data_IF_702753834696
#
_entry.id   IF_702753834696
#
_cell.length_a   1.000
_cell.length_b   1.000
_cell.length_c   1.000
_cell.angle_alpha   90.00
_cell.angle_beta   90.00
_cell.angle_gamma   90.00
#
_symmetry.space_group_name_H-M   'P 1'
#
loop_
_entity.id
_entity.type
_entity.pdbx_description
1 polymer ?
#
# COMPACT_ATOMS: atom_id res chain seq x y z
N UNK A 1 -32.00 -4.48 57.30
CA UNK A 1 -31.86 -3.69 56.17
C UNK A 1 -31.30 -4.67 55.17
N UNK A 2 -32.50 -5.24 54.44
CA UNK A 2 -31.80 -6.00 53.05
C UNK A 2 -31.47 -4.95 51.88
N UNK A 3 -29.64 -5.90 51.87
CA UNK A 3 -29.37 -4.96 50.48
C UNK A 3 -29.33 -6.17 49.55
N UNK A 4 -30.36 -6.08 48.14
CA UNK A 4 -30.33 -6.51 47.83
C UNK A 4 -29.41 -5.93 46.22
N UNK A 5 -28.28 -6.84 46.05
CA UNK A 5 -27.27 -6.32 44.93
C UNK A 5 -28.13 -6.72 43.69
N UNK A 6 -28.15 -5.72 42.80
CA UNK A 6 -28.80 -6.17 41.36
C UNK A 6 -27.27 -6.59 40.43
N UNK A 7 -27.37 -7.94 39.97
CA UNK A 7 -26.76 -8.09 39.29
C UNK A 7 -26.58 -7.65 38.17
N UNK A 8 -25.99 -6.51 37.46
CA UNK A 8 -25.82 -6.09 36.25
C UNK A 8 -25.35 -6.89 35.08
N UNK A 9 -26.33 -7.33 34.31
CA UNK A 9 -25.90 -8.62 33.28
C UNK A 9 -24.86 -8.07 32.45
N UNK A 10 -23.88 -7.85 32.39
CA UNK A 10 -22.95 -7.00 31.19
C UNK A 10 -22.89 -8.14 29.70
N UNK A 11 -23.55 -7.59 28.76
CA UNK A 11 -23.71 -8.18 27.96
C UNK A 11 -22.27 -7.86 26.81
N UNK A 12 -21.21 -8.66 27.31
CA UNK A 12 -19.79 -8.42 26.33
C UNK A 12 -20.58 -8.69 25.02
N UNK A 13 -20.58 -7.43 23.56
CA UNK A 13 -20.56 -7.46 22.72
C UNK A 13 -19.22 -8.21 22.48
N UNK A 14 -19.34 -9.58 21.86
CA UNK A 14 -18.00 -9.87 21.00
C UNK A 14 -17.47 -9.38 19.85
N UNK A 15 -16.44 -8.56 19.93
CA UNK A 15 -15.85 -7.78 18.75
C UNK A 15 -16.03 -9.10 17.08
N UNK A 16 -16.75 -8.52 16.84
CA UNK A 16 -16.63 -9.10 14.73
C UNK A 16 -15.47 -9.37 14.91
N UNK A 17 -15.53 -10.59 14.24
CA UNK A 17 -14.01 -11.53 13.82
C UNK A 17 -13.17 -10.93 13.56
N UNK A 18 -11.57 -11.65 13.68
CA UNK A 18 -10.09 -11.54 13.81
C UNK A 18 -10.70 -12.52 12.62
N UNK A 19 -10.31 -11.78 11.28
CA UNK A 19 -10.51 -12.93 10.09
C UNK A 19 -8.52 -13.76 10.49
N UNK A 20 -8.85 -14.67 11.01
CA UNK A 20 -7.98 -15.67 11.77
C UNK A 20 -6.59 -15.71 10.35
N UNK A 21 -5.56 -16.23 10.80
CA UNK A 21 -4.28 -16.97 9.66
C UNK A 21 -5.21 -18.35 9.39
N UNK A 22 -5.74 -18.48 8.10
CA UNK A 22 -5.78 -19.63 7.85
C UNK A 22 -4.73 -20.46 7.25
N UNK A 23 -4.38 -22.19 8.23
CA UNK A 23 -3.87 -22.82 8.28
C UNK A 23 -4.69 -24.21 8.45
N UNK A 24 -4.07 -24.54 6.48
CA UNK A 24 -4.40 -26.06 6.48
C UNK A 24 -3.39 -26.95 6.20
N UNK A 25 -2.62 -27.62 6.71
CA UNK A 25 -1.60 -28.78 6.75
C UNK A 25 -0.55 -27.66 6.60
N UNK A 26 0.44 -27.80 5.37
CA UNK A 26 1.18 -26.68 4.99
C UNK A 26 0.83 -25.23 4.51
N UNK A 27 -0.64 -25.14 4.27
CA UNK A 27 -0.66 -23.58 3.66
C UNK A 27 -1.34 -22.81 4.87
N UNK A 28 -0.35 -21.86 4.68
CA UNK A 28 -0.92 -20.49 5.59
C UNK A 28 -1.12 -19.40 4.92
N UNK A 29 -2.18 -18.97 5.10
CA UNK A 29 -2.73 -17.91 4.32
C UNK A 29 -3.18 -17.24 5.22
N UNK A 30 -2.99 -15.43 5.00
CA UNK A 30 -3.40 -14.25 5.86
C UNK A 30 -5.16 -14.05 6.38
N UNK A 31 -5.99 -14.87 5.56
CA UNK A 31 -7.52 -15.12 5.87
C UNK A 31 -7.70 -16.14 5.07
N UNK A 32 -9.42 -16.45 5.80
CA UNK A 32 -9.51 -18.07 5.20
C UNK A 32 -10.75 -17.76 4.20
N UNK A 33 -10.54 -16.49 3.54
CA UNK A 33 -10.87 -16.29 1.89
C UNK A 33 -10.35 -17.61 1.08
N UNK A 34 -11.56 -18.34 0.70
CA UNK A 34 -10.65 -19.22 -0.49
C UNK A 34 -11.18 -19.08 -1.90
N UNK A 35 -11.63 -17.35 -2.27
CA UNK A 35 -11.25 -16.61 -3.47
C UNK A 35 -9.87 -15.98 -3.49
N UNK A 36 -9.65 -15.00 -2.31
CA UNK A 36 -8.36 -13.73 -2.34
C UNK A 36 -7.30 -14.32 -1.42
N UNK A 37 -7.31 -15.40 -0.64
CA UNK A 37 -6.03 -15.64 0.32
C UNK A 37 -5.79 -16.73 -0.05
N UNK A 38 -6.27 -17.88 0.08
CA UNK A 38 -5.87 -19.19 -0.69
C UNK A 38 -6.63 -19.87 -1.59
N UNK A 39 -6.50 -21.38 -2.56
CA UNK A 39 -7.57 -21.99 -2.81
C UNK A 39 -7.38 -21.95 -4.60
N UNK A 40 -8.41 -23.11 -4.92
CA UNK A 40 -7.85 -23.74 -6.56
C UNK A 40 -8.39 -22.27 -7.44
N UNK A 41 -9.50 -21.60 -6.69
CA UNK A 41 -9.97 -20.50 -7.38
C UNK A 41 -8.81 -19.52 -7.55
N UNK A 42 -8.36 -18.92 -6.63
CA UNK A 42 -7.57 -17.98 -6.92
C UNK A 42 -5.86 -18.18 -7.35
N UNK A 43 -5.81 -19.98 -7.37
CA UNK A 43 -4.31 -20.41 -8.27
C UNK A 43 -4.31 -20.60 -9.33
N UNK A 44 -5.97 -20.69 -10.41
CA UNK A 44 -6.16 -21.22 -11.43
C UNK A 44 -6.64 -19.77 -12.34
N UNK A 45 -6.85 -19.00 -11.55
CA UNK A 45 -7.51 -17.81 -12.46
C UNK A 45 -6.17 -16.55 -12.32
N UNK A 46 -5.12 -16.45 -11.36
CA UNK A 46 -4.04 -16.14 -11.09
C UNK A 46 -3.15 -16.72 -12.53
N UNK A 47 -3.08 -18.31 -12.55
CA UNK A 47 -2.09 -19.21 -13.46
C UNK A 47 -2.56 -18.60 -15.20
N UNK A 48 -3.77 -18.28 -14.88
CA UNK A 48 -4.43 -18.28 -16.30
C UNK A 48 -4.31 -16.87 -16.92
N UNK A 49 -3.52 -15.73 -15.96
CA UNK A 49 -3.62 -14.49 -16.54
C UNK A 49 -4.16 -13.83 -17.57
N UNK A 50 -5.85 -13.41 -16.99
CA UNK A 50 -6.88 -12.90 -17.31
C UNK A 50 -6.48 -11.19 -17.79
N UNK A 51 -5.69 -11.16 -16.79
CA UNK A 51 -5.52 -9.44 -16.82
C UNK A 51 -3.89 -9.20 -16.88
N UNK A 52 -3.61 -8.23 -17.46
CA UNK A 52 -2.04 -7.66 -17.09
C UNK A 52 -1.33 -7.17 -16.09
N UNK A 53 -2.41 -6.89 -15.12
CA UNK A 53 -2.06 -6.45 -13.55
C UNK A 53 -2.60 -7.88 -12.99
N UNK A 54 -2.01 -8.77 -12.53
CA UNK A 54 -2.53 -9.54 -11.05
C UNK A 54 -3.26 -8.74 -10.30
N UNK A 55 -3.20 -8.07 -9.89
CA UNK A 55 -3.94 -7.07 -8.80
C UNK A 55 -5.73 -7.34 -9.27
N UNK A 56 -5.54 -7.07 -10.63
CA UNK A 56 -6.92 -6.77 -11.11
C UNK A 56 -8.14 -7.65 -10.12
N UNK A 57 -7.99 -9.02 -10.60
CA UNK A 57 -8.42 -10.09 -9.76
C UNK A 57 -8.63 -10.15 -8.48
N UNK A 58 -7.49 -9.92 -7.84
CA UNK A 58 -7.80 -9.66 -6.13
C UNK A 58 -8.33 -8.87 -5.66
N UNK A 59 -8.12 -7.18 -6.51
CA UNK A 59 -9.20 -6.35 -6.29
C UNK A 59 -10.70 -6.40 -6.89
N UNK A 60 -11.40 -7.28 -7.87
CA UNK A 60 -12.37 -7.50 -7.87
C UNK A 60 -13.64 -8.07 -6.65
N UNK A 61 -14.37 -7.55 -6.31
CA UNK A 61 -15.33 -8.00 -5.84
C UNK A 61 -16.21 -9.09 -5.76
N UNK A 62 -16.81 -10.26 -5.08
CA UNK A 62 -17.81 -10.92 -5.66
C UNK A 62 -19.05 -10.36 -5.71
N UNK A 63 -19.95 -10.41 -6.41
CA UNK A 63 -21.40 -10.04 -6.71
C UNK A 63 -22.20 -11.17 -6.50
N UNK A 64 -22.10 -12.44 -6.21
CA UNK A 64 -22.14 -13.45 -6.28
C UNK A 64 -21.89 -14.17 -4.52
N UNK A 65 -22.54 -15.24 -4.27
CA UNK A 65 -22.58 -15.77 -3.11
C UNK A 65 -20.88 -17.04 -3.28
N UNK A 66 -20.44 -16.97 -2.41
CA UNK A 66 -19.34 -17.84 -2.59
C UNK A 66 -19.92 -19.34 -2.92
N UNK A 67 -20.63 -19.77 -2.59
CA UNK A 67 -21.12 -20.84 -2.97
C UNK A 67 -21.60 -21.05 -4.59
N UNK A 68 -22.53 -19.75 -5.14
CA UNK A 68 -22.51 -19.78 -6.52
C UNK A 68 -21.29 -19.57 -7.34
N UNK A 69 -20.43 -19.17 -6.50
CA UNK A 69 -18.44 -19.06 -7.31
C UNK A 69 -18.44 -20.05 -7.64
N UNK A 70 -18.42 -21.15 -6.65
CA UNK A 70 -17.77 -22.39 -6.56
C UNK A 70 -18.68 -23.09 -7.25
N UNK A 71 -19.64 -23.23 -7.47
CA UNK A 71 -20.30 -24.42 -8.73
C UNK A 71 -20.43 -23.15 -9.49
N UNK A 72 -20.26 -22.35 -10.32
CA UNK A 72 -19.88 -21.82 -11.60
C UNK A 72 -18.14 -21.81 -12.07
N UNK A 73 -17.41 -22.13 -11.16
CA UNK A 73 -15.92 -22.55 -11.22
C UNK A 73 -15.99 -23.95 -11.44
N UNK A 74 -16.35 -24.43 -10.76
CA UNK A 74 -16.82 -25.98 -11.04
C UNK A 74 -16.88 -26.75 -12.34
N UNK A 75 -17.86 -25.80 -13.01
CA UNK A 75 -18.27 -26.21 -14.51
C UNK A 75 -17.13 -25.54 -15.47
N UNK A 76 -16.38 -24.88 -14.90
CA UNK A 76 -15.22 -24.81 -16.27
C UNK A 76 -13.93 -26.01 -16.59
N UNK A 77 -13.74 -25.63 -17.61
CA UNK A 77 -12.64 -26.75 -17.81
C UNK A 77 -11.09 -26.23 -17.41
N UNK A 78 -10.57 -27.26 -16.66
CA UNK A 78 -9.31 -27.41 -15.94
C UNK A 78 -8.17 -27.43 -16.93
N UNK A 79 -6.94 -27.09 -16.99
CA UNK A 79 -6.96 -25.73 -16.51
C UNK A 79 -7.48 -24.71 -17.24
N UNK A 80 -7.07 -23.68 -16.58
CA UNK A 80 -7.77 -22.60 -16.74
C UNK A 80 -7.01 -22.05 -17.93
N UNK A 81 -7.52 -21.58 -18.79
CA UNK A 81 -6.81 -20.97 -19.95
C UNK A 81 -7.26 -19.18 -20.06
N UNK A 82 -6.73 -18.08 -20.10
CA UNK A 82 -6.94 -16.94 -20.65
C UNK A 82 -7.98 -16.91 -21.81
N UNK A 83 -9.41 -17.19 -22.35
CA UNK A 83 -10.64 -17.58 -22.95
C UNK A 83 -11.75 -17.18 -22.29
N UNK A 84 -12.42 -17.08 -23.87
CA UNK A 84 -14.06 -16.61 -23.10
C UNK A 84 -14.59 -17.18 -21.99
N UNK A 85 -14.40 -18.41 -21.88
CA UNK A 85 -15.10 -19.04 -20.90
C UNK A 85 -14.81 -18.35 -19.47
N UNK A 86 -13.83 -18.21 -19.38
CA UNK A 86 -12.87 -17.25 -18.31
C UNK A 86 -13.66 -15.94 -17.66
N UNK A 87 -13.13 -15.05 -19.01
CA UNK A 87 -14.05 -13.70 -19.32
C UNK A 87 -15.54 -13.50 -18.76
N UNK A 88 -16.11 -14.66 -19.42
CA UNK A 88 -17.90 -14.82 -19.16
C UNK A 88 -17.82 -15.02 -17.99
N UNK A 89 -17.08 -15.97 -17.18
CA UNK A 89 -16.82 -16.23 -15.31
C UNK A 89 -16.61 -14.94 -14.94
N UNK A 90 -15.64 -14.18 -15.08
CA UNK A 90 -15.24 -13.23 -14.05
C UNK A 90 -16.44 -12.08 -14.01
N UNK A 91 -17.16 -11.89 -15.14
CA UNK A 91 -18.20 -10.81 -15.59
C UNK A 91 -19.18 -11.36 -15.11
N UNK A 92 -19.63 -12.67 -14.90
CA UNK A 92 -21.42 -13.25 -14.48
C UNK A 92 -21.36 -12.62 -12.83
N UNK A 93 -19.64 -13.12 -12.14
CA UNK A 93 -19.92 -13.09 -10.82
C UNK A 93 -18.60 -12.49 -9.83
N UNK A 94 -18.02 -11.48 -10.57
CA UNK A 94 -16.88 -10.63 -9.95
C UNK A 94 -17.57 -8.99 -10.54
N UNK A 95 -17.52 -8.20 -9.43
CA UNK A 95 -17.71 -6.54 -10.14
C UNK A 95 -16.11 -5.93 -10.15
N UNK A 96 -16.59 -4.55 -10.83
CA UNK A 96 -15.56 -3.53 -11.45
C UNK A 96 -13.83 -4.14 -10.37
N UNK A 97 -12.88 -3.84 -10.21
CA UNK A 97 -11.91 -3.82 -9.39
C UNK A 97 -11.90 -2.61 -8.81
N UNK A 98 -11.87 -3.04 -7.35
CA UNK A 98 -11.92 -1.31 -6.53
C UNK A 98 -13.06 -0.67 -6.34
N UNK A 99 -14.11 -1.64 -6.55
CA UNK A 99 -15.25 -1.01 -6.42
C UNK A 99 -15.76 -0.79 -4.85
N UNK A 100 -15.47 -1.54 -4.00
CA UNK A 100 -15.98 -1.91 -2.55
C UNK A 100 -15.11 -0.62 -1.82
N UNK A 101 -14.40 0.59 -2.82
CA UNK A 101 -13.76 1.56 -2.14
C UNK A 101 -14.01 2.80 -2.49
N UNK A 102 -14.31 4.09 -1.42
CA UNK A 102 -14.74 5.07 -2.03
C UNK A 102 -13.97 6.14 -1.03
N UNK A 103 -13.94 7.21 -2.23
CA UNK A 103 -12.69 8.26 -1.70
C UNK A 103 -13.77 9.39 -0.86
N UNK A 104 -13.04 9.59 0.39
CA UNK A 104 -13.71 10.35 1.51
C UNK A 104 -12.98 12.09 1.23
N UNK A 105 -14.13 12.57 0.93
CA UNK A 105 -14.15 13.91 0.44
C UNK A 105 -12.96 14.38 1.78
N UNK A 106 -12.09 15.47 1.01
CA UNK A 106 -11.11 16.21 1.56
C UNK A 106 -11.32 17.17 2.69
N UNK A 107 -12.43 17.92 2.46
CA UNK A 107 -12.98 18.76 3.72
C UNK A 107 -13.19 17.90 4.91
N UNK A 108 -13.43 16.80 4.70
CA UNK A 108 -13.79 16.01 5.63
C UNK A 108 -12.72 15.47 7.01
N UNK A 109 -11.25 15.80 6.28
CA UNK A 109 -9.80 15.09 6.86
C UNK A 109 -9.64 15.85 7.38
N UNK A 110 -8.81 15.79 8.08
CA UNK A 110 -7.77 16.92 9.10
C UNK A 110 -6.04 15.70 9.34
N UNK A 111 -4.92 16.44 8.45
CA UNK A 111 -3.44 16.05 8.98
C UNK A 111 -2.91 16.41 10.05
N UNK A 112 -3.05 16.28 11.11
CA UNK A 112 -1.96 17.14 11.97
C UNK A 112 -0.92 16.20 12.29
N UNK A 113 0.29 16.76 12.04
CA UNK A 113 1.56 15.44 11.92
C UNK A 113 2.60 16.06 13.01
N UNK A 114 1.83 16.00 14.02
CA UNK A 114 2.70 16.64 15.25
C UNK A 114 4.41 16.06 15.92
N UNK A 115 4.37 14.93 14.70
CA UNK A 115 5.68 14.16 15.13
C UNK A 115 6.87 14.94 14.34
N UNK A 116 6.48 16.08 13.38
CA UNK A 116 7.25 17.29 12.43
C UNK A 116 8.11 17.52 13.32
N UNK A 117 7.14 18.65 14.49
CA UNK A 117 8.28 18.98 15.63
C UNK A 117 8.92 18.73 16.21
N UNK A 118 9.71 17.33 16.15
CA UNK A 118 10.50 16.64 16.67
C UNK A 118 12.00 17.14 16.02
N UNK A 119 11.49 16.73 14.58
CA UNK A 119 12.26 16.73 12.96
C UNK A 119 12.91 17.81 13.25
N UNK A 120 14.78 17.69 13.15
CA UNK A 120 15.49 19.10 12.98
C UNK A 120 15.77 19.51 12.01
N UNK A 121 16.20 18.82 11.14
CA UNK A 121 16.84 19.12 9.92
C UNK A 121 15.10 19.54 8.86
N UNK A 122 15.75 20.80 8.44
CA UNK A 122 14.49 21.35 7.64
C UNK A 122 14.16 21.01 6.34
N UNK A 123 14.87 20.44 5.23
CA UNK A 123 14.55 19.84 4.00
C UNK A 123 13.89 18.29 4.88
N UNK A 124 14.00 17.15 5.70
CA UNK A 124 13.35 16.24 5.90
C UNK A 124 12.09 16.74 6.41
N UNK A 125 12.07 17.70 7.09
CA UNK A 125 10.62 18.29 7.51
C UNK A 125 9.73 18.64 6.64
N UNK A 126 10.06 19.28 5.80
CA UNK A 126 9.31 20.03 4.37
C UNK A 126 9.03 19.03 3.63
N UNK A 127 9.76 17.37 3.50
CA UNK A 127 9.64 16.58 2.73
C UNK A 127 8.77 15.98 3.49
N UNK A 128 8.78 15.53 4.35
CA UNK A 128 7.71 14.68 4.80
C UNK A 128 6.07 15.47 4.87
N UNK A 129 6.33 16.71 5.36
CA UNK A 129 5.08 17.00 5.41
C UNK A 129 4.41 17.49 3.80
N UNK A 130 5.25 17.73 3.00
CA UNK A 130 4.47 17.24 1.81
C UNK A 130 4.32 15.78 1.08
N UNK A 131 4.15 14.63 1.96
CA UNK A 131 4.24 13.66 1.33
C UNK A 131 2.87 12.96 2.93
N UNK A 132 2.61 13.50 4.00
CA UNK A 132 1.43 14.04 4.95
C UNK A 132 0.43 14.89 4.28
N UNK A 133 0.97 15.66 3.49
CA UNK A 133 -0.61 16.38 2.49
C UNK A 133 -1.10 15.20 1.68
N UNK A 134 -0.85 14.59 1.11
CA UNK A 134 -1.08 13.51 0.30
C UNK A 134 -2.40 12.95 0.75
N UNK A 135 -2.47 12.38 2.48
CA UNK A 135 -2.99 11.66 2.60
C UNK A 135 -4.45 11.63 2.48
N UNK A 136 -5.02 12.75 2.82
CA UNK A 136 -6.35 13.07 2.42
C UNK A 136 -6.61 12.56 0.72
N UNK A 137 -6.53 12.73 -0.28
CA UNK A 137 -6.11 12.19 -1.39
C UNK A 137 -6.09 10.50 -1.52
N UNK A 138 -5.33 9.86 -0.48
CA UNK A 138 -5.38 8.58 -0.73
C UNK A 138 -6.54 7.57 0.36
N UNK A 139 -6.95 8.37 1.54
CA UNK A 139 -7.63 7.65 2.38
C UNK A 139 -9.24 7.51 1.24
N UNK A 140 -9.77 6.33 2.17
CA UNK A 140 -10.55 5.66 1.10
C UNK A 140 -11.49 5.10 2.25
N UNK A 141 -12.89 4.92 2.18
CA UNK A 141 -13.74 4.15 3.34
C UNK A 141 -14.25 3.16 2.42
N UNK A 142 -14.24 2.01 3.54
CA UNK A 142 -14.91 0.66 3.01
C UNK A 142 -16.30 0.83 2.46
N UNK A 143 -17.18 0.70 1.37
CA UNK A 143 -18.52 0.59 0.93
C UNK A 143 -18.64 -0.43 0.23
N UNK A 144 -18.92 -1.17 0.83
CA UNK A 144 -19.77 -2.72 0.38
C UNK A 144 -20.55 -2.40 -0.70
N UNK A 145 -20.33 -2.95 -1.73
CA UNK A 145 -20.80 -2.57 -2.99
C UNK A 145 -22.54 -3.13 -2.76
N UNK A 146 -23.06 -2.84 -3.67
CA UNK A 146 -24.13 -2.82 -3.68
C UNK A 146 -24.48 -4.18 -4.68
N UNK A 147 -24.11 -5.29 -4.46
CA UNK A 147 -24.10 -6.50 -4.62
C UNK A 147 -25.71 -7.52 -4.32
N UNK A 148 -26.02 -8.37 -5.52
CA UNK A 148 -26.92 -8.74 -5.26
C UNK A 148 -27.46 -9.77 -4.53
N UNK A 149 -26.79 -10.04 -3.40
CA UNK A 149 -26.03 -10.78 -2.55
C UNK A 149 -26.11 -9.90 -0.90
N UNK A 150 -26.42 -10.22 0.16
CA UNK A 150 -26.26 -9.77 1.33
C UNK A 150 -24.87 -9.58 1.61
N UNK A 151 -24.47 -8.71 2.11
CA UNK A 151 -23.05 -7.83 2.40
C UNK A 151 -22.47 -9.41 3.42
N UNK A 152 -23.10 -10.06 4.00
CA UNK A 152 -22.47 -11.37 4.42
C UNK A 152 -22.35 -11.87 3.92
N UNK A 153 -22.84 -12.79 2.71
CA UNK A 153 -22.82 -13.93 1.71
C UNK A 153 -21.91 -13.74 0.68
N UNK A 154 -21.22 -12.36 0.22
CA UNK A 154 -20.91 -11.95 -0.94
C UNK A 154 -19.32 -11.85 -0.11
N UNK A 155 -18.05 -12.65 -0.75
CA UNK A 155 -17.07 -12.55 -0.47
C UNK A 155 -16.23 -11.56 -0.88
N UNK A 156 -15.67 -10.53 0.11
CA UNK A 156 -15.42 -9.09 -0.27
C UNK A 156 -13.66 -9.06 -0.60
N UNK A 157 -13.33 -8.67 -1.73
CA UNK A 157 -11.80 -8.79 -2.09
C UNK A 157 -11.18 -7.52 -0.62
N UNK A 158 -12.00 -6.69 0.07
CA UNK A 158 -11.06 -6.10 0.80
C UNK A 158 -11.43 -7.22 2.33
N UNK A 159 -10.35 -7.59 2.67
CA UNK A 159 -9.79 -8.17 3.62
C UNK A 159 -9.54 -7.48 5.01
N UNK A 160 -10.52 -7.19 5.88
CA UNK A 160 -10.28 -6.95 7.46
C UNK A 160 -9.59 -7.43 8.17
N UNK A 161 -8.37 -6.57 8.68
CA UNK A 161 -7.56 -7.19 9.73
C UNK A 161 -6.55 -7.48 9.41
N UNK A 162 -5.53 -7.49 8.64
CA UNK A 162 -4.05 -7.46 7.97
C UNK A 162 -3.40 -6.25 8.43
N UNK A 163 -3.68 -5.37 9.45
CA UNK A 163 -2.95 -4.24 9.47
C UNK A 163 -3.39 -4.42 11.84
N UNK A 164 -4.42 -5.42 11.88
CA UNK A 164 -4.46 -5.53 13.40
C UNK A 164 -4.14 -7.08 14.16
N UNK A 165 -3.13 -7.24 13.76
CA UNK A 165 -1.98 -7.75 14.90
C UNK A 165 -2.00 -7.12 15.81
N UNK A 166 -2.30 -6.99 16.58
CA UNK A 166 -2.28 -6.33 17.98
C UNK A 166 -1.03 -6.50 18.53
N UNK A 167 0.14 -5.81 18.03
CA UNK A 167 1.20 -5.89 19.28
C UNK A 167 0.95 -6.74 20.49
N UNK A 168 1.31 -8.35 20.80
CA UNK A 168 1.28 -8.99 21.72
C UNK A 168 1.75 -8.16 23.01
N UNK A 169 -0.20 -8.12 23.78
CA UNK A 169 -0.14 -7.08 25.10
C UNK A 169 0.74 -7.92 25.87
N UNK A 170 2.39 -7.58 25.89
CA UNK A 170 3.48 -7.96 26.94
C UNK A 170 4.80 -7.51 26.50
N UNK A 171 4.40 -6.66 25.22
CA UNK A 171 6.04 -6.11 24.82
C UNK A 171 5.86 -4.94 25.80
N UNK A 172 6.46 -4.89 26.80
CA UNK A 172 6.23 -3.73 27.74
C UNK A 172 7.93 -2.65 27.21
N UNK A 173 8.23 -1.87 27.59
CA UNK A 173 9.35 -1.18 27.12
C UNK A 173 10.45 -1.77 27.57
N UNK A 174 11.93 -2.39 26.84
CA UNK A 174 12.53 -3.30 27.24
C UNK A 174 13.33 -2.27 28.38
N UNK A 175 13.26 -2.07 29.28
CA UNK A 175 13.86 -1.71 30.42
C UNK A 175 15.11 -2.68 30.83
N UNK A 176 15.93 -2.89 30.94
CA UNK A 176 17.43 -3.16 31.18
C UNK A 176 18.49 -2.39 30.43
N UNK A 177 19.82 -2.37 30.84
CA UNK A 177 20.70 -2.36 30.31
C UNK A 177 21.47 -2.78 29.04
N UNK A 178 21.06 -2.58 27.63
CA UNK A 178 21.32 -2.60 26.65
C UNK A 178 22.14 -3.98 26.27
N UNK A 179 22.32 -5.32 25.53
CA UNK A 179 22.90 -5.77 25.47
C UNK A 179 23.80 -5.84 23.98
N UNK A 180 24.63 -5.46 23.85
CA UNK A 180 25.57 -5.41 22.97
C UNK A 180 24.84 -5.46 21.60
N UNK A 181 23.97 -6.82 21.65
CA UNK A 181 23.40 -7.55 20.45
C UNK A 181 22.16 -6.12 19.50
N UNK A 182 22.06 -5.65 20.42
CA UNK A 182 20.54 -4.90 20.90
C UNK A 182 21.30 -3.29 20.05
N UNK A 183 22.27 -3.13 20.19
CA UNK A 183 22.64 -1.81 19.75
C UNK A 183 23.07 -1.84 17.60
N UNK A 184 23.43 -3.19 18.01
CA UNK A 184 23.66 -3.50 16.03
C UNK A 184 22.54 -3.51 15.37
N UNK A 185 20.97 -4.11 15.47
CA UNK A 185 20.36 -3.93 15.47
C UNK A 185 19.83 -2.69 15.50
N UNK A 186 19.57 -1.77 16.37
CA UNK A 186 19.20 -0.22 16.22
C UNK A 186 20.19 0.35 15.09
N UNK A 187 21.42 0.19 15.08
CA UNK A 187 22.21 0.60 14.02
C UNK A 187 22.00 0.42 12.73
N UNK A 188 21.86 -1.05 12.52
CA UNK A 188 21.36 -1.52 11.30
C UNK A 188 19.95 -0.90 10.93
N UNK A 189 18.72 -0.61 11.76
CA UNK A 189 17.59 -0.15 11.71
C UNK A 189 17.83 1.14 11.21
N UNK A 190 18.73 1.95 11.90
CA UNK A 190 18.79 3.22 11.62
C UNK A 190 19.64 3.37 9.98
N UNK A 191 20.35 3.05 9.73
CA UNK A 191 20.87 2.89 8.55
C UNK A 191 19.76 2.09 7.02
N UNK A 192 19.01 1.42 7.63
CA UNK A 192 17.63 1.50 6.42
C UNK A 192 16.76 2.27 6.59
N UNK A 193 16.44 3.04 7.97
CA UNK A 193 15.60 4.04 7.70
C UNK A 193 16.51 5.63 6.70
N UNK A 194 17.50 5.21 7.21
CA UNK A 194 18.18 6.42 6.33
C UNK A 194 18.28 5.99 4.69
N UNK A 195 18.74 4.78 4.20
CA UNK A 195 18.94 4.30 2.98
C UNK A 195 17.40 4.85 2.32
N UNK A 196 16.13 4.32 3.00
CA UNK A 196 14.92 4.31 2.64
C UNK A 196 14.89 6.25 2.32
N UNK A 197 15.16 6.50 3.35
CA UNK A 197 14.89 8.48 3.56
C UNK A 197 15.66 8.84 2.06
N UNK A 198 16.75 8.41 1.86
CA UNK A 198 17.71 9.04 0.94
C UNK A 198 16.96 8.70 -0.21
N UNK A 199 16.37 7.45 -0.43
CA UNK A 199 15.98 6.75 -1.86
C UNK A 199 14.77 7.36 -2.30
N UNK A 200 13.65 7.52 -1.19
CA UNK A 200 12.75 8.35 -1.48
C UNK A 200 12.84 10.00 -1.40
N UNK A 201 13.78 10.65 -1.09
CA UNK A 201 13.78 11.73 -1.27
C UNK A 201 14.27 12.27 -2.59
N UNK A 202 15.86 11.54 -3.25
CA UNK A 202 16.12 12.06 -3.90
C UNK A 202 15.10 11.76 -5.56
N UNK A 203 14.66 10.42 -5.74
CA UNK A 203 13.72 10.18 -6.48
C UNK A 203 12.47 10.92 -6.63
N UNK A 204 12.44 11.47 -5.48
CA UNK A 204 10.95 12.86 -5.62
C UNK A 204 11.74 13.93 -5.94
N UNK A 205 12.98 14.32 -5.84
CA UNK A 205 13.56 15.20 -5.73
C UNK A 205 13.96 15.80 -7.71
N UNK A 206 14.37 14.72 -7.63
CA UNK A 206 15.03 14.26 -9.24
C UNK A 206 13.74 14.32 -10.77
N UNK A 207 11.99 14.34 -9.88
CA UNK A 207 11.23 14.57 -10.55
C UNK A 207 9.97 15.74 -10.13
N UNK A 208 10.88 16.28 -9.20
CA UNK A 208 9.93 18.24 -9.08
C UNK A 208 10.10 18.49 -8.11
N UNK A 209 9.94 17.81 -6.64
CA UNK A 209 10.22 18.01 -5.62
C UNK A 209 11.26 18.81 -5.40
N UNK A 210 10.81 19.91 -4.38
CA UNK A 210 11.46 21.01 -4.08
C UNK A 210 11.40 21.42 -2.61
N UNK A 211 12.11 22.07 -1.79
CA UNK A 211 11.72 22.70 -0.20
C UNK A 211 13.23 23.75 0.05
N UNK A 212 12.27 24.56 0.79
CA UNK A 212 13.19 25.93 1.01
C UNK A 212 14.98 25.93 1.11
N UNK A 213 15.33 24.80 1.34
CA UNK A 213 16.71 24.84 1.03
C UNK A 213 17.24 23.38 -0.06
N UNK A 214 16.50 22.77 -0.74
CA UNK A 214 16.52 22.34 -1.98
C UNK A 214 15.18 23.02 -3.04
N UNK A 215 16.02 24.46 -3.71
CA UNK A 215 15.34 24.29 -5.14
C UNK A 215 15.23 23.26 -5.99
N UNK A 216 14.12 23.51 -6.76
CA UNK A 216 13.47 22.59 -7.75
C UNK A 216 15.22 22.52 -8.74
N UNK A 217 15.03 21.22 -9.91
CA UNK A 217 16.40 21.04 -10.28
C UNK A 217 15.93 21.89 -11.94
N UNK A 218 16.77 22.52 -12.73
CA UNK A 218 16.67 22.77 -13.64
C UNK A 218 15.96 21.88 -14.81
N UNK A 219 14.84 22.86 -15.76
CA UNK A 219 14.36 21.59 -16.68
C UNK A 219 13.29 21.22 -16.35
N UNK A 220 12.38 21.43 -15.17
CA UNK A 220 11.33 21.14 -14.54
C UNK A 220 10.25 22.40 -14.46
N UNK A 221 9.10 22.04 -14.19
CA UNK A 221 8.14 23.00 -14.39
C UNK A 221 7.67 23.23 -12.90
N UNK A 222 6.96 24.74 -12.90
CA UNK A 222 5.60 23.75 -11.63
C UNK A 222 5.09 22.95 -11.44
N UNK A 223 4.46 22.25 -12.78
CA UNK A 223 3.96 21.06 -12.45
C UNK A 223 4.24 20.28 -12.08
N UNK A 224 5.63 19.79 -12.09
CA UNK A 224 6.43 18.62 -11.56
C UNK A 224 6.96 19.01 -10.14
N UNK A 225 5.98 18.60 -9.28
CA UNK A 225 6.06 18.64 -7.64
C UNK A 225 6.55 17.25 -6.84
N UNK A 226 7.53 16.58 -7.91
CA UNK A 226 7.90 15.26 -6.91
C UNK A 226 7.17 13.88 -6.98
N UNK A 227 7.61 13.09 -7.42
CA UNK A 227 6.82 11.63 -7.34
C UNK A 227 7.72 10.82 -6.22
N UNK A 228 6.42 9.95 -5.80
CA UNK A 228 7.05 9.37 -4.96
C UNK A 228 6.80 8.01 -5.44
N UNK A 229 7.27 6.51 -5.24
CA UNK A 229 7.12 5.19 -5.95
C UNK A 229 6.64 4.03 -5.03
N UNK A 230 6.08 2.68 -5.63
CA UNK A 230 6.22 2.14 -4.52
C UNK A 230 6.85 1.30 -4.27
N UNK A 231 7.76 1.03 -4.94
CA UNK A 231 9.24 0.64 -4.46
C UNK A 231 10.22 1.45 -5.06
N UNK A 232 11.75 1.30 -4.90
CA UNK A 232 12.71 1.69 -4.68
C UNK A 232 13.95 0.96 -5.21
N UNK A 233 14.63 1.42 -5.88
CA UNK A 233 16.43 -0.15 -5.80
C UNK A 233 16.98 0.09 -4.72
N UNK A 234 17.53 -1.30 -4.90
CA UNK A 234 18.64 -1.53 -3.68
C UNK A 234 19.96 -1.15 -4.02
N UNK A 235 20.29 -0.60 -5.47
CA UNK A 235 21.30 -0.44 -5.88
C UNK A 235 21.76 1.19 -6.26
N UNK A 236 20.97 1.65 -6.22
CA UNK A 236 20.45 3.60 -6.27
C UNK A 236 20.18 4.23 -5.51
N UNK A 237 20.16 5.44 -5.10
CA UNK A 237 19.10 6.39 -4.34
C UNK A 237 18.24 6.92 -5.20
N UNK A 238 18.64 6.98 -6.43
CA UNK A 238 17.49 8.08 -7.64
C UNK A 238 16.30 6.32 -8.35
N UNK A 239 16.54 5.99 -8.18
CA UNK A 239 16.00 4.99 -9.14
C UNK A 239 14.98 4.01 -8.10
N UNK A 240 13.29 4.17 -9.07
CA UNK A 240 12.50 3.62 -8.76
C UNK A 240 12.57 1.87 -8.72
N UNK A 241 12.25 0.79 -7.99
CA UNK A 241 12.64 -0.48 -7.98
C UNK A 241 12.01 -1.42 -8.80
N UNK A 242 12.70 -2.59 -9.29
CA UNK A 242 11.94 -3.42 -10.62
C UNK A 242 12.66 -4.05 -10.78
N UNK A 243 12.31 -5.23 -11.78
CA UNK A 243 12.38 -6.16 -11.70
C UNK A 243 11.38 -7.65 -11.18
N UNK A 244 10.40 -7.19 -10.76
CA UNK A 244 8.95 -7.60 -10.49
C UNK A 244 8.25 -8.19 -11.29
N UNK A 245 7.43 -8.80 -11.02
CA UNK A 245 5.89 -9.67 -12.46
C UNK A 245 5.56 -7.85 -12.87
N UNK A 246 5.17 -6.75 -12.11
CA UNK A 246 4.58 -5.36 -12.32
C UNK A 246 5.87 -4.10 -12.85
N UNK A 247 5.65 -3.17 -13.04
CA UNK A 247 5.65 -2.13 -13.42
C UNK A 247 5.37 -1.47 -12.40
N UNK A 248 6.45 -0.19 -12.09
CA UNK A 248 6.51 0.46 -10.66
C UNK A 248 5.16 1.55 -10.43
N UNK A 249 4.46 1.51 -9.49
CA UNK A 249 3.17 2.30 -9.36
C UNK A 249 3.84 3.80 -8.78
N UNK A 250 3.06 4.86 -9.16
CA UNK A 250 3.28 6.37 -8.78
C UNK A 250 2.12 6.19 -7.54
N UNK A 251 2.41 7.18 -6.38
CA UNK A 251 1.76 7.01 -4.95
C UNK A 251 1.34 5.86 -4.07
N UNK A 252 2.03 4.92 -3.74
CA UNK A 252 1.58 4.01 -3.01
C UNK A 252 1.55 4.77 -1.31
N UNK A 253 0.62 3.95 -0.84
CA UNK A 253 0.22 4.78 0.62
C UNK A 253 1.08 3.82 1.55
N UNK A 254 1.26 2.67 1.18
CA UNK A 254 2.21 1.81 2.58
C UNK A 254 3.87 2.21 2.24
N UNK A 255 4.01 2.75 1.39
CA UNK A 255 6.18 3.63 0.80
C UNK A 255 5.88 4.64 1.83
N UNK A 256 4.78 5.79 1.23
CA UNK A 256 4.55 6.96 2.21
C UNK A 256 4.57 6.70 3.80
N UNK A 257 3.70 5.69 4.45
CA UNK A 257 3.75 5.48 5.68
C UNK A 257 5.23 4.75 6.09
N UNK A 258 5.68 4.08 5.67
CA UNK A 258 7.12 3.37 6.50
C UNK A 258 8.08 4.73 6.04
N UNK A 259 7.70 5.82 5.26
CA UNK A 259 8.86 6.95 5.39
C UNK A 259 8.39 7.65 6.44
N UNK A 260 7.01 8.28 6.92
CA UNK A 260 6.78 8.67 8.03
C UNK A 260 7.22 8.35 9.51
N UNK A 261 7.12 6.49 8.81
CA UNK A 261 7.17 5.95 10.37
C UNK A 261 8.63 6.03 10.92
N UNK A 262 9.54 6.00 9.74
CA UNK A 262 11.26 5.48 9.88
C UNK A 262 11.84 7.35 10.26
N UNK A 263 11.09 8.31 9.51
CA UNK A 263 11.52 9.58 10.59
C UNK A 263 10.96 9.95 11.65
N UNK A 264 9.62 9.60 12.18
CA UNK A 264 9.11 9.39 13.78
C UNK A 264 10.09 8.56 14.32
N UNK A 265 9.92 7.32 14.09
CA UNK A 265 11.42 6.58 15.09
C UNK A 265 12.51 7.05 14.61
N UNK A 266 13.26 7.47 13.90
CA UNK A 266 14.65 7.73 13.67
C UNK A 266 14.97 8.88 13.70
N UNK A 267 14.33 10.68 13.93
CA UNK A 267 14.70 11.75 13.27
C UNK A 267 16.00 12.25 14.08
N UNK A 268 15.86 11.88 14.96
CA UNK A 268 17.35 12.16 16.24
C UNK A 268 18.76 11.86 15.40
N UNK A 269 18.55 10.36 14.50
CA UNK A 269 19.71 9.93 14.36
C UNK A 269 19.73 10.06 12.51
N UNK A 270 18.73 10.82 12.27
CA UNK A 270 18.45 10.54 10.53
C UNK A 270 19.44 12.04 10.09
N UNK A 271 19.77 11.93 9.19
CA UNK A 271 20.61 12.69 8.55
C UNK A 271 20.15 13.31 6.80
N UNK A 272 20.21 14.86 6.70
CA UNK A 272 20.42 15.32 5.54
C UNK A 272 19.99 14.28 4.39
N UNK A 273 19.15 14.01 3.09
CA UNK A 273 19.53 13.19 2.24
C UNK A 273 20.61 13.77 1.47
N UNK A 274 21.62 13.00 0.92
CA UNK A 274 22.18 13.51 -0.04
C UNK A 274 22.22 12.72 -1.25
N UNK A 275 21.64 13.52 -2.45
CA UNK A 275 21.35 12.91 -3.54
C UNK A 275 22.73 12.99 -4.53
N UNK A 276 23.96 13.36 -4.29
CA UNK A 276 24.53 13.95 -4.85
C UNK A 276 24.14 14.29 -6.06
N UNK A 277 25.19 13.96 -7.34
CA UNK A 277 24.64 14.71 -8.86
C UNK A 277 23.76 14.50 -9.54
N UNK A 278 22.40 14.46 -8.79
CA UNK A 278 21.25 14.34 -9.18
C UNK A 278 20.26 15.76 -10.44
N UNK A 279 20.26 14.77 -11.82
CA UNK A 279 19.60 15.66 -12.93
C UNK A 279 18.10 15.23 -12.48
N UNK A 280 17.46 16.27 -13.59
CA UNK A 280 15.95 15.84 -13.92
C UNK A 280 15.87 15.21 -14.37
N UNK A 281 14.66 14.13 -14.03
CA UNK A 281 13.98 13.10 -14.88
C UNK A 281 13.76 13.55 -16.44
N UNK A 282 13.65 12.82 -17.48
CA UNK A 282 13.42 13.76 -18.62
C UNK A 282 12.46 12.91 -18.80
N UNK A 283 11.08 13.89 -18.66
CA UNK A 283 9.97 13.58 -19.39
C UNK A 283 9.53 12.99 -20.45
N UNK A 284 10.49 13.57 -21.78
CA UNK A 284 10.04 13.77 -22.96
C UNK A 284 10.86 12.36 -23.95
N UNK A 285 11.83 11.43 -23.40
CA UNK A 285 12.84 11.13 -24.18
C UNK A 285 12.31 9.34 -24.37
N UNK A 286 12.12 9.50 -25.78
CA UNK A 286 11.60 7.62 -26.68
C UNK A 286 12.15 6.92 -25.83
N UNK A 287 10.92 5.55 -25.57
CA UNK A 287 11.25 4.46 -24.62
C UNK A 287 12.19 3.79 -24.75
N UNK A 288 12.90 3.38 -26.18
CA UNK A 288 13.98 2.37 -26.49
C UNK A 288 15.52 2.97 -25.65
N UNK A 289 15.35 4.76 -25.38
CA UNK A 289 16.54 5.25 -24.74
C UNK A 289 16.47 4.93 -23.24
N UNK A 290 15.04 4.82 -22.26
CA UNK A 290 14.37 4.68 -21.39
C UNK A 290 14.95 3.82 -20.56
N UNK A 291 15.99 2.40 -20.86
CA UNK A 291 16.27 1.07 -20.37
C UNK A 291 17.82 1.40 -19.83
N UNK A 292 18.12 2.72 -19.66
CA UNK A 292 19.53 2.81 -19.72
C UNK A 292 20.06 4.24 -18.53
N UNK A 293 18.80 4.75 -18.35
CA UNK A 293 18.78 5.89 -17.33
C UNK A 293 17.57 5.98 -16.68
N UNK A 294 17.67 6.21 -14.96
CA UNK A 294 16.89 6.11 -14.72
C UNK A 294 15.28 6.85 -14.21
N UNK A 295 14.29 6.33 -13.64
CA UNK A 295 12.60 6.37 -13.05
C UNK A 295 12.23 6.33 -14.31
N UNK A 296 10.70 5.70 -14.13
CA UNK A 296 10.04 5.87 -14.66
C UNK A 296 9.93 4.28 -15.71
N UNK A 297 8.69 3.73 -15.59
CA UNK A 297 7.43 3.59 -16.55
C UNK A 297 6.07 3.45 -16.08
N UNK A 298 4.96 4.26 -16.79
CA UNK A 298 3.69 3.60 -16.41
C UNK A 298 3.27 3.35 -17.90
N UNK A 299 2.11 2.28 -18.20
CA UNK A 299 2.12 2.33 -19.81
C UNK A 299 0.58 3.42 -20.02
N UNK A 300 1.16 4.33 -21.47
CA UNK A 300 -0.13 5.02 -22.06
C UNK A 300 -1.74 4.83 -21.75
N UNK A 301 -2.09 3.63 -21.24
CA UNK A 301 -3.78 2.89 -20.66
C UNK A 301 -3.79 3.56 -19.72
N UNK A 302 -3.09 3.11 -18.28
CA UNK A 302 -2.87 3.62 -17.25
C UNK A 302 -3.21 4.92 -17.10
N UNK A 303 -2.55 6.16 -17.72
CA UNK A 303 -1.91 7.27 -17.80
C UNK A 303 -3.77 8.29 -16.60
N UNK A 304 -4.77 7.17 -17.71
CA UNK A 304 -6.48 7.91 -16.92
C UNK A 304 -7.04 7.59 -15.51
N UNK A 305 -6.49 6.66 -14.55
CA UNK A 305 -6.46 6.08 -13.81
C UNK A 305 -5.40 6.10 -12.36
N UNK A 306 -4.43 7.39 -13.26
CA UNK A 306 -3.68 7.72 -11.95
C UNK A 306 -3.64 8.97 -11.51
N UNK A 307 -4.13 9.28 -10.24
CA UNK A 307 -3.97 10.31 -9.47
C UNK A 307 -2.59 10.91 -9.47
N UNK A 308 -2.44 11.43 -10.44
CA UNK A 308 -1.34 12.85 -10.92
C UNK A 308 -1.15 13.74 -9.55
N UNK A 309 0.28 13.37 -8.87
CA UNK A 309 0.52 14.45 -7.88
C UNK A 309 0.66 15.86 -8.25
N UNK A 310 0.66 16.57 -8.33
CA UNK A 310 0.15 18.27 -8.36
C UNK A 310 -0.57 18.84 -9.38
N UNK A 311 -1.50 18.15 -10.08
CA UNK A 311 -2.37 18.56 -10.89
C UNK A 311 -3.86 19.02 -10.29
N UNK A 312 -3.90 19.64 -9.74
CA UNK A 312 -5.19 20.41 -9.42
C UNK A 312 -6.65 19.88 -10.51
#
# INVERSE_FOLDING_TARGET
MSLRRLAAAVTALAPAGVAGVFVNGSVVAPCDSPIYCHGEILQEIELARPFADSKTFVDMPAIKSLQEVQEAFAKLQKPLRNDSALHDFLAANFGQAGAELSAVPRDQLTTDAVFLDKVSDPVIREFVAKVMDIWPDLTRTYTPGTSNCSAAECPSSFIPGLLNAAPEPGAGPCAGPEPPQRRDVRALAVRLAQRYLDSAFCTWYATGGSTSHTPKLPGLTDADVGIMFEKYSDNSTNVAGGGGEYDVVEGFGWTNGVLIWAVDTFSAELKRPDCGDVEAANADAPAARRRSAGALDVDARDAPSIKMFGRR
#
